data_IF_436746992846
#
_entry.id   IF_436746992846
#
_cell.length_a   1.000
_cell.length_b   1.000
_cell.length_c   1.000
_cell.angle_alpha   90.00
_cell.angle_beta   90.00
_cell.angle_gamma   90.00
#
_symmetry.space_group_name_H-M   'P 1'
#
loop_
_entity.id
_entity.type
_entity.pdbx_description
1 polymer ?
#
# COMPACT_ATOMS: atom_id res chain seq x y z
N UNK A 1 27.68 33.57 53.22
CA UNK A 1 26.52 33.81 52.86
C UNK A 1 25.39 33.38 54.02
N UNK A 2 24.52 34.74 54.57
CA UNK A 2 23.64 34.87 55.41
C UNK A 2 22.53 33.66 54.89
N UNK A 3 21.73 32.81 55.78
CA UNK A 3 21.37 31.68 55.69
C UNK A 3 20.00 31.82 55.16
N UNK A 4 19.68 33.25 54.71
CA UNK A 4 18.57 33.61 54.21
C UNK A 4 18.43 33.81 52.72
N UNK A 5 20.01 33.83 52.21
CA UNK A 5 20.12 33.59 51.00
C UNK A 5 20.05 32.41 50.29
N UNK A 6 20.25 31.22 50.87
CA UNK A 6 20.14 29.96 50.60
C UNK A 6 18.94 29.38 49.48
N UNK A 7 17.36 29.63 50.17
CA UNK A 7 16.09 29.54 49.84
C UNK A 7 16.03 30.17 48.15
N UNK A 8 16.89 31.51 48.01
CA UNK A 8 16.59 32.23 47.39
C UNK A 8 17.64 31.35 45.68
N UNK A 9 18.91 31.31 46.34
CA UNK A 9 19.63 30.76 45.06
C UNK A 9 19.15 29.32 45.06
N UNK A 10 18.59 28.62 45.58
CA UNK A 10 18.13 27.62 45.25
C UNK A 10 16.82 27.91 44.42
N UNK A 11 15.84 28.25 44.56
CA UNK A 11 15.18 28.52 43.47
C UNK A 11 15.57 29.13 41.79
N UNK A 12 16.39 30.08 42.26
CA UNK A 12 16.88 30.42 41.14
C UNK A 12 17.75 29.68 40.39
N UNK A 13 18.60 28.64 40.82
CA UNK A 13 18.96 27.91 40.46
C UNK A 13 18.20 27.15 39.63
N UNK A 14 17.25 26.31 40.01
CA UNK A 14 15.96 25.35 39.71
C UNK A 14 15.50 26.47 38.43
N UNK A 15 14.91 27.52 38.20
CA UNK A 15 14.39 28.14 37.48
C UNK A 15 15.37 28.17 36.08
N UNK A 16 16.50 28.80 36.51
CA UNK A 16 17.66 28.65 35.01
C UNK A 16 17.92 27.44 34.63
N UNK A 17 18.09 26.05 35.48
CA UNK A 17 18.07 24.95 34.71
C UNK A 17 16.63 24.81 33.95
N UNK A 18 15.27 25.15 34.01
CA UNK A 18 14.21 24.81 33.31
C UNK A 18 14.09 26.13 32.38
N UNK A 19 14.64 27.12 32.24
CA UNK A 19 14.79 27.75 31.13
C UNK A 19 15.73 27.50 30.06
N UNK A 20 17.01 27.06 31.45
CA UNK A 20 18.11 26.06 29.95
C UNK A 20 17.86 24.71 29.58
N UNK A 21 16.85 23.99 30.22
CA UNK A 21 16.29 23.11 29.96
C UNK A 21 15.57 23.66 28.62
N UNK A 22 14.47 23.88 28.27
CA UNK A 22 13.47 24.86 27.46
C UNK A 22 14.00 25.32 26.38
N UNK A 23 15.18 26.23 26.50
CA UNK A 23 16.02 26.66 25.27
C UNK A 23 16.65 25.66 24.23
N UNK A 24 17.26 24.65 25.21
CA UNK A 24 18.09 23.54 24.56
C UNK A 24 16.93 22.58 24.27
N UNK A 25 15.54 22.51 24.58
CA UNK A 25 15.33 21.35 23.99
C UNK A 25 14.46 22.16 22.10
N UNK A 26 14.45 21.20 21.63
CA UNK A 26 14.30 21.09 20.44
C UNK A 26 12.80 21.57 20.29
N UNK A 27 12.37 23.04 19.51
CA UNK A 27 10.52 22.55 19.84
C UNK A 27 10.34 21.89 18.41
N UNK A 28 9.74 20.59 18.67
CA UNK A 28 8.98 20.26 17.67
C UNK A 28 8.64 20.77 16.67
N UNK A 29 8.74 21.19 15.37
CA UNK A 29 8.01 21.97 14.27
C UNK A 29 6.53 20.90 14.34
N UNK A 30 5.44 21.20 14.70
CA UNK A 30 3.87 21.22 14.74
C UNK A 30 3.64 21.20 13.13
N UNK A 31 4.81 21.22 11.95
CA UNK A 31 4.30 21.52 10.90
C UNK A 31 5.32 20.51 9.83
N UNK A 32 4.51 20.18 8.52
CA UNK A 32 5.49 19.77 7.33
C UNK A 32 6.89 19.90 7.18
N UNK A 33 7.81 18.96 7.08
CA UNK A 33 9.14 19.76 6.51
C UNK A 33 9.35 20.41 5.68
N UNK A 34 10.37 21.87 6.00
CA UNK A 34 10.31 22.43 5.13
C UNK A 34 10.93 22.04 3.79
N UNK A 35 12.20 21.06 4.17
CA UNK A 35 13.16 20.38 3.25
C UNK A 35 13.79 18.90 3.75
N UNK A 36 13.61 17.81 2.95
CA UNK A 36 13.64 16.46 2.79
C UNK A 36 14.81 16.02 2.52
N UNK A 37 15.94 15.52 3.09
CA UNK A 37 16.88 15.26 2.03
C UNK A 37 17.00 13.68 2.08
N UNK A 38 16.89 13.06 0.86
CA UNK A 38 17.01 12.24 0.52
C UNK A 38 17.88 11.63 -0.02
N UNK A 39 18.50 10.67 0.64
CA UNK A 39 19.97 9.89 0.26
C UNK A 39 19.72 8.70 -0.20
N UNK A 40 20.41 8.47 -1.55
CA UNK A 40 20.42 7.52 -2.30
C UNK A 40 21.79 6.67 -2.72
N UNK A 41 22.00 5.70 -3.45
CA UNK A 41 23.35 5.65 -4.24
C UNK A 41 23.80 6.10 -5.57
N UNK A 42 22.12 7.16 -6.36
CA UNK A 42 22.53 7.99 -7.51
C UNK A 42 23.36 9.49 -6.67
N UNK A 43 23.20 9.34 -5.92
CA UNK A 43 23.43 10.91 -5.02
C UNK A 43 22.37 11.49 -3.74
N UNK A 44 22.63 12.92 -3.43
CA UNK A 44 21.87 13.38 -2.53
C UNK A 44 20.73 14.06 -3.15
N UNK A 45 19.47 13.68 -3.16
CA UNK A 45 18.45 14.99 -3.36
C UNK A 45 17.47 15.58 -2.58
N UNK A 46 17.89 16.66 -2.24
CA UNK A 46 16.96 17.88 -1.68
C UNK A 46 15.58 18.24 -2.15
N UNK A 47 14.35 17.60 -1.50
CA UNK A 47 13.50 17.70 -1.96
C UNK A 47 12.71 19.33 -1.10
N UNK A 48 12.89 20.54 -1.84
CA UNK A 48 12.23 21.89 -0.92
C UNK A 48 10.57 21.12 -0.94
N UNK A 49 10.34 20.62 0.21
CA UNK A 49 9.12 19.97 0.61
C UNK A 49 8.03 21.25 0.56
N UNK A 50 8.27 22.33 1.50
CA UNK A 50 7.34 23.21 1.47
C UNK A 50 6.90 24.13 0.26
N UNK A 51 8.00 24.50 -0.54
CA UNK A 51 7.81 24.65 -2.05
C UNK A 51 7.00 23.97 -2.82
N UNK A 52 7.00 22.39 -2.96
CA UNK A 52 6.34 22.00 -3.59
C UNK A 52 4.50 21.76 -2.82
N UNK A 53 4.49 21.68 -1.81
CA UNK A 53 3.22 22.23 -1.24
C UNK A 53 2.59 23.78 -1.80
N UNK A 54 3.36 24.15 -1.49
CA UNK A 54 2.63 25.84 -2.10
C UNK A 54 2.34 25.83 -3.55
N UNK A 55 3.06 24.85 -4.53
CA UNK A 55 3.02 25.01 -5.70
C UNK A 55 2.14 24.35 -6.23
N UNK A 56 1.57 23.34 -5.20
CA UNK A 56 0.23 22.40 -5.68
C UNK A 56 -1.23 23.02 -4.86
N UNK A 57 -0.98 24.01 -4.41
CA UNK A 57 -2.19 24.00 -3.75
C UNK A 57 -2.23 23.00 -2.38
N UNK A 58 -1.24 22.78 -1.29
CA UNK A 58 -1.44 21.81 -0.51
C UNK A 58 -2.32 20.46 -0.78
N UNK A 59 -2.25 20.26 -1.86
CA UNK A 59 -2.81 18.74 -2.09
C UNK A 59 -1.49 17.62 -2.07
N UNK A 60 -1.96 17.13 -0.54
CA UNK A 60 -1.18 16.39 -0.22
C UNK A 60 -0.84 14.55 -0.94
N UNK A 61 -2.21 14.75 -1.31
CA UNK A 61 -2.49 13.55 -1.86
C UNK A 61 -1.99 12.93 -3.31
N UNK A 62 -1.45 13.63 -4.07
CA UNK A 62 -0.40 13.72 -4.87
C UNK A 62 0.34 13.10 -4.88
N UNK A 63 1.03 13.29 -3.85
CA UNK A 63 2.22 12.95 -3.49
C UNK A 63 2.23 11.13 -2.42
N UNK A 64 1.52 11.83 -1.53
CA UNK A 64 1.30 11.07 0.00
C UNK A 64 -0.24 10.16 -0.46
N UNK A 65 -0.21 9.22 -1.65
CA UNK A 65 -1.19 8.68 -2.08
C UNK A 65 -1.72 7.41 -1.32
N UNK A 66 -1.12 7.04 -0.02
CA UNK A 66 -1.76 6.47 0.98
C UNK A 66 -2.42 6.63 2.29
N UNK A 67 -2.37 8.43 2.12
CA UNK A 67 -2.62 9.00 3.35
C UNK A 67 -4.00 9.50 3.50
N UNK A 68 -4.92 9.53 2.82
CA UNK A 68 -6.02 10.20 2.29
C UNK A 68 -6.16 11.60 3.74
N UNK A 69 -6.82 11.69 4.36
CA UNK A 69 -6.66 13.08 5.19
C UNK A 69 -5.84 13.58 6.48
N UNK A 70 -4.72 12.16 6.68
CA UNK A 70 -4.15 12.01 7.34
C UNK A 70 -3.16 13.18 7.58
N UNK A 71 -2.67 14.07 8.38
CA UNK A 71 -1.66 15.06 8.45
C UNK A 71 -0.08 15.11 8.99
N UNK A 72 0.27 13.25 8.59
CA UNK A 72 1.54 12.97 9.27
C UNK A 72 2.03 11.61 8.56
N UNK A 73 2.02 12.16 6.88
CA UNK A 73 1.75 10.80 6.10
C UNK A 73 3.53 10.41 5.91
N UNK A 74 3.59 8.94 5.66
CA UNK A 74 4.76 8.26 5.48
C UNK A 74 5.57 8.61 4.59
N UNK A 75 6.75 7.83 4.77
CA UNK A 75 8.09 8.41 3.79
C UNK A 75 7.58 7.14 2.59
N UNK A 76 8.28 7.47 1.29
CA UNK A 76 8.00 6.78 0.35
C UNK A 76 8.61 5.38 0.74
N UNK A 77 9.91 5.46 1.22
CA UNK A 77 10.98 4.21 1.72
C UNK A 77 10.02 3.74 2.34
N UNK A 78 9.08 3.96 3.24
CA UNK A 78 8.34 2.72 4.21
C UNK A 78 8.02 1.40 3.59
N UNK A 79 7.16 2.15 2.35
CA UNK A 79 6.84 0.92 1.61
C UNK A 79 7.58 0.58 0.41
N UNK A 80 7.65 1.54 -0.52
CA UNK A 80 8.50 1.42 -1.79
C UNK A 80 10.24 1.52 -1.12
N UNK A 81 10.27 -0.32 -1.18
CA UNK A 81 11.98 -0.67 -0.94
C UNK A 81 12.64 -0.56 -2.40
N UNK A 82 13.93 -0.73 -1.94
CA UNK A 82 15.26 -0.96 -2.56
C UNK A 82 14.80 -2.30 -2.85
N UNK A 83 14.97 -3.19 -2.21
CA UNK A 83 14.25 -4.38 -2.30
C UNK A 83 13.52 -5.58 -1.80
N UNK A 84 12.54 -5.85 -2.39
CA UNK A 84 11.23 -7.12 -1.53
C UNK A 84 12.09 -7.94 -1.70
N UNK A 85 12.94 -8.53 -0.62
CA UNK A 85 13.83 -9.36 0.28
C UNK A 85 13.11 -10.27 1.27
N UNK A 86 13.55 -11.50 1.60
CA UNK A 86 13.23 -12.41 2.94
C UNK A 86 13.64 -11.00 3.80
N UNK A 87 14.42 -10.18 4.16
CA UNK A 87 14.83 -9.50 5.36
C UNK A 87 13.54 -8.31 5.14
N UNK A 88 13.11 -7.72 4.28
CA UNK A 88 11.72 -6.97 4.08
C UNK A 88 10.64 -7.64 4.16
N UNK A 89 10.33 -8.95 4.05
CA UNK A 89 9.36 -10.07 4.64
C UNK A 89 8.99 -9.68 6.15
N UNK A 90 10.06 -10.05 7.18
CA UNK A 90 10.27 -10.23 8.32
C UNK A 90 10.31 -9.04 9.34
N UNK A 91 11.24 -7.74 8.50
CA UNK A 91 10.82 -6.64 9.56
C UNK A 91 9.99 -5.56 9.09
N UNK A 92 9.42 -5.48 8.20
CA UNK A 92 8.33 -5.00 7.96
C UNK A 92 6.91 -4.78 8.72
N UNK A 93 7.02 -6.01 9.20
CA UNK A 93 5.94 -6.28 10.42
C UNK A 93 6.15 -5.39 11.59
N UNK A 94 7.52 -5.25 12.27
CA UNK A 94 7.82 -4.40 13.30
C UNK A 94 8.12 -2.63 12.76
N UNK A 95 8.21 -2.71 11.28
CA UNK A 95 8.62 -1.25 10.81
C UNK A 95 7.44 -0.37 10.35
N UNK A 96 6.73 -0.86 10.28
CA UNK A 96 5.14 -0.12 10.12
C UNK A 96 4.04 0.44 10.95
N UNK A 97 3.43 0.93 10.65
CA UNK A 97 2.38 1.37 11.59
C UNK A 97 0.98 0.53 11.24
N UNK A 98 0.26 -0.05 12.21
CA UNK A 98 -0.84 -0.97 11.45
C UNK A 98 -2.03 -0.56 10.89
N UNK A 99 -1.98 0.44 10.82
CA UNK A 99 -3.09 1.83 9.95
C UNK A 99 -2.48 1.37 8.07
N UNK A 100 -1.32 0.71 8.04
CA UNK A 100 -0.44 0.79 6.75
C UNK A 100 -0.97 -0.66 5.83
N UNK A 101 -1.14 -1.71 7.05
CA UNK A 101 -1.19 -2.77 7.04
C UNK A 101 -1.88 -2.69 5.36
N UNK A 102 -3.23 -3.11 5.44
CA UNK A 102 -4.26 -2.66 4.46
C UNK A 102 -3.68 -2.21 3.07
N UNK A 103 -2.72 -1.27 3.38
CA UNK A 103 -1.98 -0.65 2.00
C UNK A 103 -1.37 -1.39 0.82
N UNK A 104 -1.06 -2.74 1.50
CA UNK A 104 -0.32 -3.98 0.52
C UNK A 104 -0.97 -5.07 0.89
N UNK A 105 -1.67 -5.36 1.92
CA UNK A 105 -2.49 -6.74 2.35
C UNK A 105 -4.12 -6.44 2.29
N UNK A 106 -4.82 -7.09 0.82
CA UNK A 106 -5.87 -7.13 1.19
C UNK A 106 -6.55 -7.66 2.20
N UNK A 107 -7.80 -7.30 2.92
CA UNK A 107 -9.09 -8.16 3.41
C UNK A 107 -9.43 -8.82 1.78
N UNK A 108 -9.34 -10.33 1.72
CA UNK A 108 -9.97 -10.90 1.15
C UNK A 108 -10.56 -10.55 -0.27
N UNK A 109 -10.54 -11.28 -1.15
CA UNK A 109 -11.49 -10.01 -1.90
C UNK A 109 -12.43 -11.30 -2.86
N UNK A 110 -13.70 -10.88 -2.09
CA UNK A 110 -15.09 -11.82 -2.31
C UNK A 110 -15.42 -11.30 -3.92
N UNK A 111 -16.56 -12.38 -4.25
CA UNK A 111 -17.12 -12.34 -5.51
C UNK A 111 -18.27 -11.44 -4.95
N UNK A 112 -18.58 -10.09 -4.69
CA UNK A 112 -19.53 -9.31 -4.62
C UNK A 112 -20.58 -9.43 -5.15
N UNK A 113 -20.55 -9.35 -6.67
CA UNK A 113 -21.27 -9.23 -7.96
C UNK A 113 -21.54 -10.11 -8.70
N UNK A 114 -21.16 -11.34 -7.51
CA UNK A 114 -22.24 -12.95 -8.35
C UNK A 114 -23.62 -13.08 -7.47
N UNK A 115 -24.69 -13.17 -8.05
CA UNK A 115 -26.09 -14.05 -7.89
C UNK A 115 -26.15 -15.11 -8.39
N UNK A 116 -26.13 -15.59 -7.32
CA UNK A 116 -26.46 -17.86 -7.60
C UNK A 116 -27.33 -17.90 -8.18
N UNK A 117 -28.89 -17.09 -7.59
CA UNK A 117 -30.02 -17.30 -8.28
C UNK A 117 -30.35 -17.25 -9.49
N UNK A 118 -29.60 -15.79 -9.67
CA UNK A 118 -30.18 -14.75 -10.99
C UNK A 118 -28.90 -15.98 -12.48
N UNK A 119 -27.82 -16.68 -11.99
CA UNK A 119 -27.09 -17.01 -12.35
C UNK A 119 -27.57 -18.26 -13.19
N UNK A 120 -28.49 -19.04 -12.10
CA UNK A 120 -29.26 -20.17 -12.10
C UNK A 120 -30.04 -19.86 -13.02
N UNK A 121 -31.13 -19.29 -13.12
CA UNK A 121 -32.52 -19.26 -13.44
C UNK A 121 -32.01 -18.33 -14.73
N UNK A 122 -31.42 -17.82 -15.06
CA UNK A 122 -31.67 -16.35 -16.02
C UNK A 122 -30.23 -16.89 -17.22
N UNK A 123 -29.44 -17.59 -16.71
CA UNK A 123 -28.08 -17.98 -17.53
C UNK A 123 -28.08 -19.41 -17.77
N UNK A 124 -27.69 -20.19 -16.62
CA UNK A 124 -27.99 -21.50 -16.87
C UNK A 124 -29.29 -21.95 -17.43
N UNK A 125 -30.75 -21.55 -17.49
CA UNK A 125 -31.77 -21.78 -17.46
C UNK A 125 -32.19 -23.09 -16.36
N UNK A 126 -31.60 -22.95 -15.33
CA UNK A 126 -31.53 -24.16 -13.99
C UNK A 126 -30.85 -25.58 -14.42
N UNK A 127 -29.76 -25.29 -15.53
CA UNK A 127 -28.93 -26.39 -15.57
C UNK A 127 -28.27 -25.96 -14.19
N UNK A 128 -28.02 -26.93 -13.27
CA UNK A 128 -27.16 -27.07 -12.15
C UNK A 128 -25.57 -27.19 -12.85
N UNK A 129 -25.30 -28.32 -13.33
CA UNK A 129 -24.54 -28.99 -14.41
C UNK A 129 -23.16 -27.98 -15.17
N UNK A 130 -23.91 -26.70 -15.61
CA UNK A 130 -23.11 -25.93 -16.05
C UNK A 130 -22.32 -25.07 -15.39
N UNK A 131 -22.55 -25.31 -14.05
CA UNK A 131 -21.51 -24.58 -13.18
C UNK A 131 -21.08 -25.80 -12.03
N UNK A 132 -21.58 -26.31 -11.78
CA UNK A 132 -21.29 -27.55 -10.83
C UNK A 132 -20.72 -29.13 -11.27
N UNK A 133 -20.28 -29.94 -10.25
CA UNK A 133 -19.85 -31.21 -11.24
C UNK A 133 -21.60 -32.36 -11.01
N UNK A 134 -21.27 -33.23 -11.83
CA UNK A 134 -22.31 -34.89 -11.92
C UNK A 134 -22.16 -34.98 -10.34
N UNK A 135 -23.01 -36.63 -10.28
CA UNK A 135 -23.39 -37.22 -8.99
C UNK A 135 -22.05 -37.87 -8.86
N UNK A 136 -21.43 -38.21 -9.64
CA UNK A 136 -20.05 -38.74 -9.78
C UNK A 136 -19.12 -38.30 -9.21
N UNK A 137 -19.64 -37.11 -8.83
CA UNK A 137 -18.25 -36.36 -7.83
C UNK A 137 -18.96 -35.89 -6.76
N UNK A 138 -19.77 -35.26 -6.63
CA UNK A 138 -20.61 -34.60 -5.48
C UNK A 138 -22.25 -35.09 -5.55
N UNK A 139 -22.85 -36.09 -4.50
CA UNK A 139 -24.14 -36.09 -4.52
C UNK A 139 -25.13 -35.40 -4.59
N UNK A 140 -24.87 -34.23 -4.29
CA UNK A 140 -25.67 -32.74 -4.48
C UNK A 140 -24.55 -31.85 -4.26
N UNK A 141 -24.90 -30.80 -5.45
CA UNK A 141 -24.68 -29.21 -5.75
C UNK A 141 -23.57 -29.17 -4.18
N UNK A 142 -22.85 -28.90 -4.07
CA UNK A 142 -22.27 -27.96 -2.61
C UNK A 142 -21.61 -26.64 -3.18
N UNK A 143 -20.97 -25.72 -2.01
CA UNK A 143 -19.83 -24.85 -1.70
C UNK A 143 -18.57 -25.86 -2.76
N UNK A 144 -17.75 -25.07 -3.72
CA UNK A 144 -16.97 -25.53 -4.29
C UNK A 144 -15.28 -25.54 -2.73
N UNK A 145 -15.68 -24.56 -2.11
CA UNK A 145 -14.50 -24.62 -0.99
C UNK A 145 -14.80 -25.81 0.20
N UNK A 146 -16.08 -26.91 0.05
CA UNK A 146 -15.71 -27.95 0.68
C UNK A 146 -14.56 -29.01 0.24
N UNK A 147 -14.03 -28.83 -0.64
CA UNK A 147 -13.18 -29.64 -1.35
C UNK A 147 -12.16 -29.17 -1.90
N UNK A 148 -12.35 -27.90 -2.16
CA UNK A 148 -11.24 -27.17 -3.42
C UNK A 148 -10.64 -25.92 -2.37
N UNK A 149 -10.82 -25.76 -1.33
CA UNK A 149 -10.25 -24.75 -0.58
C UNK A 149 -8.83 -24.49 -0.80
N UNK A 150 -7.95 -25.58 -0.33
CA UNK A 150 -5.96 -25.33 -0.91
C UNK A 150 -5.56 -26.23 -1.91
N UNK A 151 -6.67 -26.78 -2.44
CA UNK A 151 -6.51 -27.34 -3.94
C UNK A 151 -5.37 -28.93 -3.31
N UNK A 152 -5.27 -29.54 -4.33
CA UNK A 152 -4.78 -30.64 -4.44
C UNK A 152 -4.00 -31.65 -5.58
N UNK A 153 -2.95 -32.50 -5.43
CA UNK A 153 -2.23 -32.74 -6.90
C UNK A 153 -3.39 -33.05 -8.11
N UNK A 154 -4.83 -33.69 -7.81
CA UNK A 154 -5.96 -34.14 -8.39
C UNK A 154 -7.14 -33.40 -8.11
N UNK A 155 -6.90 -32.13 -7.86
CA UNK A 155 -8.26 -31.21 -7.39
C UNK A 155 -7.90 -29.74 -7.70
N UNK A 156 -8.07 -29.19 -8.26
CA UNK A 156 -7.54 -27.72 -8.56
C UNK A 156 -8.13 -27.09 -7.19
N UNK A 157 -7.32 -25.51 -7.07
CA UNK A 157 -7.72 -24.88 -5.69
C UNK A 157 -9.05 -24.18 -6.09
N UNK A 158 -9.64 -23.73 -5.10
CA UNK A 158 -10.69 -22.66 -4.78
C UNK A 158 -10.87 -21.59 -6.13
N UNK A 159 -9.48 -20.89 -6.46
CA UNK A 159 -9.72 -20.18 -7.40
C UNK A 159 -9.28 -20.41 -8.47
N UNK A 160 -8.44 -21.66 -8.92
CA UNK A 160 -8.34 -22.22 -10.56
C UNK A 160 -9.83 -22.57 -10.66
N UNK A 161 -10.67 -23.65 -10.03
CA UNK A 161 -11.91 -24.12 -9.92
C UNK A 161 -12.71 -23.30 -10.36
N UNK A 162 -13.02 -22.27 -9.60
CA UNK A 162 -13.61 -20.95 -9.66
C UNK A 162 -13.33 -20.42 -11.11
N UNK A 163 -12.53 -19.72 -11.33
CA UNK A 163 -12.43 -19.04 -12.22
C UNK A 163 -12.30 -20.13 -13.75
N UNK A 164 -11.69 -21.23 -14.01
CA UNK A 164 -11.82 -22.11 -14.96
C UNK A 164 -13.78 -21.82 -15.15
N UNK A 165 -14.57 -22.02 -14.34
CA UNK A 165 -16.10 -22.41 -14.51
C UNK A 165 -16.34 -20.95 -15.27
N UNK A 166 -16.51 -19.88 -14.25
CA UNK A 166 -16.35 -18.71 -15.16
C UNK A 166 -16.16 -18.16 -16.35
N UNK A 167 -14.79 -18.70 -16.65
CA UNK A 167 -14.28 -18.78 -17.93
C UNK A 167 -15.11 -18.83 -19.11
N UNK A 168 -15.39 -20.06 -18.76
CA UNK A 168 -16.27 -20.69 -20.10
C UNK A 168 -17.19 -19.51 -20.25
N UNK A 169 -18.05 -18.72 -19.87
CA UNK A 169 -18.99 -18.24 -19.62
C UNK A 169 -18.13 -17.02 -20.02
N UNK A 170 -17.48 -16.09 -19.57
CA UNK A 170 -16.84 -14.92 -19.07
C UNK A 170 -15.37 -14.35 -19.39
N UNK A 171 -14.88 -15.17 -20.74
CA UNK A 171 -13.78 -15.56 -21.08
C UNK A 171 -13.19 -13.66 -22.13
N UNK A 172 -14.32 -13.51 -21.99
CA UNK A 172 -14.08 -11.05 -22.44
C UNK A 172 -13.32 -11.14 -21.20
N UNK A 173 -13.70 -11.32 -19.95
CA UNK A 173 -13.17 -10.81 -18.91
C UNK A 173 -11.53 -11.17 -18.43
N UNK A 174 -11.78 -12.09 -19.20
CA UNK A 174 -10.33 -12.68 -18.55
C UNK A 174 -9.40 -12.42 -19.52
N UNK A 175 -9.51 -11.80 -20.58
CA UNK A 175 -8.90 -11.54 -21.56
C UNK A 175 -8.80 -9.93 -21.44
N UNK A 176 -9.14 -9.12 -20.28
CA UNK A 176 -8.96 -8.19 -20.22
C UNK A 176 -7.52 -7.85 -18.87
N UNK A 177 -7.33 -9.26 -18.31
CA UNK A 177 -6.25 -9.23 -17.70
C UNK A 177 -6.94 -8.46 -16.07
N UNK A 178 -5.82 -7.66 -15.42
CA UNK A 178 -5.80 -7.51 -14.21
C UNK A 178 -6.82 -6.24 -14.18
N UNK A 179 -7.05 -5.74 -14.64
CA UNK A 179 -8.72 -4.95 -14.97
C UNK A 179 -9.95 -5.69 -15.02
N UNK A 180 -9.79 -6.57 -15.76
CA UNK A 180 -10.85 -8.10 -15.58
C UNK A 180 -11.68 -8.47 -14.14
N UNK A 181 -10.21 -8.65 -13.36
CA UNK A 181 -10.51 -8.84 -11.75
C UNK A 181 -11.47 -8.21 -11.03
N UNK A 182 -11.69 -6.78 -11.24
CA UNK A 182 -12.48 -6.31 -10.51
C UNK A 182 -14.36 -6.15 -11.55
N UNK A 183 -14.32 -6.93 -12.20
CA UNK A 183 -15.81 -7.15 -12.94
C UNK A 183 -16.47 -7.99 -11.83
N UNK A 184 -15.74 -9.12 -10.86
CA UNK A 184 -16.00 -10.42 -10.28
C UNK A 184 -16.08 -9.53 -8.71
N UNK A 185 -14.70 -9.20 -8.38
CA UNK A 185 -14.12 -9.62 -7.28
C UNK A 185 -14.11 -7.39 -6.76
N UNK A 186 -14.70 -7.56 -5.85
CA UNK A 186 -14.80 -6.44 -4.94
C UNK A 186 -13.09 -5.84 -3.73
N UNK A 187 -12.45 -5.37 -3.73
CA UNK A 187 -11.78 -4.95 -2.59
C UNK A 187 -12.15 -4.25 -1.70
N UNK A 188 -12.83 -4.95 -0.07
CA UNK A 188 -12.69 -3.68 0.73
C UNK A 188 -11.40 -3.27 1.43
N UNK A 189 -11.48 -2.11 1.12
CA UNK A 189 -10.58 -1.03 2.33
C UNK A 189 -11.12 -1.02 3.73
N UNK A 190 -11.32 -1.89 4.04
CA UNK A 190 -11.78 -2.26 5.61
C UNK A 190 -10.52 -2.57 6.27
N UNK A 191 -10.19 -2.51 7.51
CA UNK A 191 -9.20 -2.32 8.41
C UNK A 191 -9.42 -4.50 8.73
N UNK A 192 -8.87 -5.62 7.86
CA UNK A 192 -8.77 -6.42 8.17
C UNK A 192 -8.11 -7.38 9.37
N UNK A 193 -8.65 -7.78 10.32
CA UNK A 193 -8.32 -8.46 11.32
C UNK A 193 -6.66 -9.16 11.11
N UNK A 194 -5.59 -8.66 11.68
CA UNK A 194 -4.62 -8.83 11.22
C UNK A 194 -4.34 -10.70 10.66
N UNK A 195 -5.49 -11.42 11.31
CA UNK A 195 -5.41 -12.57 10.53
C UNK A 195 -5.87 -12.90 8.73
N UNK A 196 -6.25 -11.82 8.32
CA UNK A 196 -6.78 -12.33 7.15
C UNK A 196 -6.28 -11.82 6.03
N UNK A 197 -4.87 -11.27 5.68
CA UNK A 197 -4.46 -10.88 4.41
C UNK A 197 -4.01 -12.03 3.59
N UNK A 198 -4.83 -11.84 2.44
CA UNK A 198 -3.86 -12.56 1.71
C UNK A 198 -3.16 -12.57 0.76
N UNK A 199 -1.58 -13.33 0.20
CA UNK A 199 -0.72 -13.07 -0.66
C UNK A 199 -0.82 -12.71 -2.24
N UNK A 200 0.02 -11.90 -2.13
CA UNK A 200 -0.04 -11.15 -3.25
C UNK A 200 -0.19 -12.44 -4.89
N UNK A 201 0.69 -13.08 -4.36
CA UNK A 201 0.57 -14.18 -6.12
C UNK A 201 -0.74 -14.82 -5.79
N UNK A 202 -1.65 -14.96 -4.85
CA UNK A 202 -3.21 -15.82 -4.82
C UNK A 202 -3.57 -14.93 -6.01
N UNK A 203 -3.57 -13.90 -6.14
CA UNK A 203 -4.50 -12.80 -7.45
C UNK A 203 -3.23 -12.15 -8.54
N UNK A 204 -2.30 -11.99 -7.94
CA UNK A 204 -1.26 -12.12 -8.84
C UNK A 204 0.05 -12.70 -9.63
N UNK A 205 -0.28 -12.69 -10.73
CA UNK A 205 0.58 -13.57 -11.67
C UNK A 205 2.12 -13.57 -12.01
N UNK A 206 2.64 -12.10 -11.59
CA UNK A 206 3.52 -11.26 -11.30
C UNK A 206 4.71 -11.40 -10.34
N UNK A 207 5.79 -10.67 -10.77
CA UNK A 207 6.83 -10.32 -9.48
C UNK A 207 6.38 -8.86 -8.36
N UNK A 208 6.60 -9.12 -7.60
CA UNK A 208 5.89 -7.88 -6.40
C UNK A 208 6.46 -6.97 -6.90
N UNK A 209 7.69 -6.35 -7.58
CA UNK A 209 8.26 -5.45 -8.00
C UNK A 209 7.17 -4.47 -9.31
N UNK A 210 6.32 -5.66 -10.05
CA UNK A 210 5.39 -4.84 -10.65
C UNK A 210 4.15 -4.69 -10.36
N UNK A 211 3.56 -4.70 -8.95
CA UNK A 211 2.34 -4.58 -7.89
C UNK A 211 3.04 -3.34 -7.12
N UNK A 212 4.02 -3.48 -6.66
CA UNK A 212 4.61 -1.88 -5.73
C UNK A 212 5.95 -1.83 -6.38
N UNK A 213 6.19 -0.62 -7.52
CA UNK A 213 7.73 -0.27 -7.69
C UNK A 213 8.60 0.26 -6.35
N UNK A 214 9.97 -0.21 -7.15
CA UNK A 214 11.13 0.27 -5.81
C UNK A 214 11.03 1.87 -5.41
N UNK A 215 11.75 2.15 -4.50
CA UNK A 215 12.08 3.47 -4.06
C UNK A 215 12.58 4.51 -5.64
N UNK A 216 13.73 3.33 -5.74
CA UNK A 216 14.25 4.43 -7.17
C UNK A 216 13.01 4.53 -8.68
N UNK A 217 12.29 3.69 -8.29
CA UNK A 217 11.22 3.81 -9.37
C UNK A 217 9.84 4.68 -9.24
N UNK A 218 9.72 4.20 -8.23
CA UNK A 218 8.74 5.23 -7.17
C UNK A 218 9.05 6.70 -7.44
N UNK A 219 9.54 7.20 -7.01
CA UNK A 219 10.55 8.89 -6.51
C UNK A 219 10.60 9.38 -8.71
N UNK A 220 11.31 8.25 -8.93
CA UNK A 220 11.76 8.98 -10.24
C UNK A 220 9.88 8.89 -11.14
N UNK A 221 9.38 8.26 -11.14
CA UNK A 221 8.08 8.12 -11.71
C UNK A 221 7.22 9.31 -11.33
N UNK A 222 7.10 9.39 -10.08
CA UNK A 222 6.43 10.35 -9.43
C UNK A 222 6.80 11.96 -9.76
N UNK A 223 8.24 12.37 -9.40
CA UNK A 223 8.74 13.70 -9.67
C UNK A 223 9.09 13.73 -10.78
N UNK A 224 9.17 12.95 -12.03
CA UNK A 224 9.88 13.32 -13.65
C UNK A 224 8.45 13.34 -14.14
N UNK A 225 7.71 12.23 -13.93
CA UNK A 225 5.90 12.16 -14.32
C UNK A 225 5.61 13.43 -14.26
N UNK A 226 5.37 13.90 -12.97
CA UNK A 226 4.43 15.26 -12.45
C UNK A 226 5.35 16.44 -13.31
N UNK A 227 6.87 16.30 -13.29
CA UNK A 227 7.34 17.74 -14.18
C UNK A 227 7.11 17.26 -15.61
N UNK A 228 7.43 16.21 -16.03
CA UNK A 228 7.31 16.28 -17.66
C UNK A 228 5.51 16.49 -17.81
N UNK A 229 4.80 16.04 -17.10
CA UNK A 229 2.97 16.31 -17.34
C UNK A 229 2.84 18.02 -17.56
N UNK A 230 3.64 18.66 -16.59
CA UNK A 230 3.57 19.96 -15.87
C UNK A 230 4.37 20.77 -16.89
N UNK A 231 5.42 20.38 -17.66
CA UNK A 231 6.46 21.40 -18.92
C UNK A 231 7.40 21.66 -17.56
N UNK A 232 7.40 21.28 -16.19
CA UNK A 232 8.33 22.01 -14.93
C UNK A 232 9.32 21.55 -14.36
N UNK A 233 10.53 21.84 -14.07
CA UNK A 233 11.45 21.08 -14.10
C UNK A 233 11.68 20.40 -14.44
N UNK A 234 13.04 19.42 -13.74
CA UNK A 234 13.99 18.48 -14.55
C UNK A 234 13.07 17.14 -14.95
N UNK A 235 13.02 16.55 -15.83
CA UNK A 235 12.27 15.28 -16.25
C UNK A 235 13.02 14.59 -17.36
N UNK A 236 14.06 14.81 -17.88
CA UNK A 236 15.03 13.75 -18.87
C UNK A 236 15.61 13.08 -18.32
N UNK A 237 16.27 12.50 -19.31
CA UNK A 237 17.19 11.07 -19.02
C UNK A 237 18.49 11.89 -18.56
N UNK A 238 19.49 12.84 -19.76
CA UNK A 238 20.08 13.49 -19.09
C UNK A 238 20.48 14.66 -18.01
N UNK A 239 19.02 14.59 -17.48
CA UNK A 239 19.14 15.61 -16.28
C UNK A 239 19.36 15.25 -14.61
N UNK A 240 20.17 14.10 -14.75
CA UNK A 240 20.74 13.53 -13.44
C UNK A 240 20.92 14.07 -12.02
N UNK A 241 22.04 14.89 -12.54
CA UNK A 241 22.39 16.09 -12.07
C UNK A 241 21.78 17.48 -11.60
N UNK A 242 20.61 17.56 -12.35
CA UNK A 242 19.47 18.62 -11.83
C UNK A 242 18.91 17.96 -10.72
N UNK A 243 18.64 16.89 -10.24
CA UNK A 243 18.44 16.59 -9.28
C UNK A 243 19.06 15.67 -7.82
N UNK A 244 20.25 14.82 -8.79
CA UNK A 244 21.18 13.93 -7.53
C UNK A 244 22.03 15.73 -7.66
N UNK A 245 22.56 15.54 -6.44
CA UNK A 245 24.22 16.34 -5.60
C UNK A 245 25.09 15.55 -6.21
N UNK A 246 26.23 15.35 -6.43
CA UNK A 246 27.31 15.17 -6.22
C UNK A 246 27.95 14.99 -5.00
#
# INVERSE_FOLDING_TARGET
MQKRYLPIAIVTGILFLVAAGGYLAPAGSEGPPVRVLLENKGGKVILNHAQHIGDMDGRCVDCHHTSDADRDPVACSTCHVAKFDENFKVAHQDAMDEKQCGACHHAGATIARFNHDEHAENYASGDCLSCHHGKDIEPEPQACSNCHKDGAESRPSLRDAAHARCADCHDDFYKEGAVGCTRCHERKAEPADQTDYQACADCHTGTVDRLIPTTMTAYHDQCRGCHEKNGSGPFSDDACYQCHMK
#
